data_IF_487750333466
#
_entry.id   IF_487750333466
#
_cell.length_a   1.000
_cell.length_b   1.000
_cell.length_c   1.000
_cell.angle_alpha   90.00
_cell.angle_beta   90.00
_cell.angle_gamma   90.00
#
_symmetry.space_group_name_H-M   'P 1'
#
loop_
_entity.id
_entity.type
_entity.pdbx_description
1 polymer ?
#
# COMPACT_ATOMS: atom_id res chain seq x y z
N UNK A 1 20.24 8.18 25.37
CA UNK A 1 19.36 9.43 26.03
C UNK A 1 18.35 9.56 24.44
N UNK A 2 17.00 8.53 24.68
CA UNK A 2 16.05 9.06 23.75
C UNK A 2 15.00 9.87 24.13
N UNK A 3 15.64 11.25 24.30
CA UNK A 3 14.82 12.31 24.33
C UNK A 3 13.10 12.29 24.04
N UNK A 4 12.14 11.45 24.74
CA UNK A 4 10.49 11.77 24.41
C UNK A 4 10.74 13.22 24.20
N UNK A 5 10.94 13.76 23.07
CA UNK A 5 10.16 15.32 22.84
C UNK A 5 9.05 15.07 22.50
N UNK A 6 8.12 15.70 23.79
CA UNK A 6 6.49 15.50 22.90
C UNK A 6 6.74 16.78 22.16
N UNK A 7 6.14 16.27 20.94
CA UNK A 7 5.55 16.95 19.78
C UNK A 7 4.55 17.98 19.82
N UNK A 8 4.62 19.40 20.27
CA UNK A 8 3.25 19.99 20.48
C UNK A 8 2.24 19.61 19.13
N UNK A 9 0.83 18.92 19.55
CA UNK A 9 -0.37 18.97 18.91
C UNK A 9 -0.91 19.90 19.12
N UNK A 10 -1.41 20.58 17.73
CA UNK A 10 -2.42 21.33 18.05
C UNK A 10 -4.23 21.01 17.48
N UNK A 11 -4.78 20.75 18.31
CA UNK A 11 -6.42 20.45 18.30
C UNK A 11 -7.40 21.52 17.14
N UNK A 12 -8.01 21.24 16.41
CA UNK A 12 -8.58 22.42 15.34
C UNK A 12 -9.99 21.80 15.48
N UNK A 13 -10.59 23.45 15.78
CA UNK A 13 -11.56 23.17 15.85
C UNK A 13 -12.72 22.53 15.17
N UNK A 14 -12.67 21.65 13.81
CA UNK A 14 -13.49 20.90 13.01
C UNK A 14 -13.22 19.56 14.32
N UNK A 15 -12.26 19.55 14.78
CA UNK A 15 -11.64 18.00 15.48
C UNK A 15 -10.57 17.57 15.22
N UNK A 16 -10.00 17.95 14.28
CA UNK A 16 -8.97 17.45 13.47
C UNK A 16 -7.56 17.89 14.33
N UNK A 17 -6.51 17.50 13.93
CA UNK A 17 -5.32 17.73 14.63
C UNK A 17 -4.13 18.49 13.68
N UNK A 18 -3.50 19.41 13.81
CA UNK A 18 -2.30 19.63 13.30
C UNK A 18 -0.82 19.62 14.22
N UNK A 19 0.10 18.83 13.56
CA UNK A 19 1.30 18.24 13.81
C UNK A 19 2.54 18.75 12.90
N UNK A 20 3.73 19.74 13.72
CA UNK A 20 4.52 20.19 12.66
C UNK A 20 5.92 18.49 13.04
N UNK A 21 6.26 18.04 12.28
CA UNK A 21 7.62 17.04 12.26
C UNK A 21 8.92 17.27 11.29
N UNK A 22 9.62 17.58 12.11
CA UNK A 22 11.13 18.13 11.35
C UNK A 22 12.03 16.13 11.45
N UNK A 23 11.77 15.70 10.19
CA UNK A 23 12.62 14.02 10.03
C UNK A 23 14.05 14.67 9.35
N UNK A 24 14.64 13.51 10.12
CA UNK A 24 15.47 12.78 9.41
C UNK A 24 15.50 11.37 8.40
N UNK A 25 15.75 11.60 7.14
CA UNK A 25 15.21 10.90 6.02
C UNK A 25 17.15 10.20 5.48
N UNK A 26 17.29 8.93 5.80
CA UNK A 26 18.20 8.55 4.92
C UNK A 26 18.23 9.04 3.41
N UNK A 27 19.40 9.00 2.89
CA UNK A 27 19.30 9.13 1.30
C UNK A 27 18.36 8.29 0.08
N UNK A 28 18.48 6.99 0.64
CA UNK A 28 17.70 5.95 0.03
C UNK A 28 16.53 5.94 0.05
N UNK A 29 15.73 6.26 1.23
CA UNK A 29 14.37 6.46 1.48
C UNK A 29 13.93 7.65 0.75
N UNK A 30 14.81 8.91 0.51
CA UNK A 30 14.49 10.09 -0.91
C UNK A 30 14.59 9.71 -2.02
N UNK A 31 15.64 8.82 -2.35
CA UNK A 31 15.24 8.12 -3.34
C UNK A 31 14.47 7.01 -4.03
N UNK A 32 13.71 6.36 -2.74
CA UNK A 32 12.62 5.33 -2.90
C UNK A 32 11.45 6.42 -3.33
N UNK A 33 11.06 7.49 -2.57
CA UNK A 33 10.28 8.84 -2.61
C UNK A 33 10.44 9.20 -3.91
N UNK A 34 11.30 9.56 -4.82
CA UNK A 34 11.58 9.71 -5.99
C UNK A 34 11.41 8.77 -7.00
N UNK A 35 11.68 7.52 -6.96
CA UNK A 35 10.79 6.20 -7.99
C UNK A 35 9.33 6.34 -7.31
N UNK A 36 8.64 6.31 -6.51
CA UNK A 36 7.31 6.65 -6.26
C UNK A 36 6.91 7.81 -7.29
N UNK A 37 7.66 9.38 -7.01
CA UNK A 37 6.99 10.30 -7.67
C UNK A 37 6.83 10.14 -9.34
N UNK A 38 8.31 9.18 -9.99
CA UNK A 38 8.11 9.04 -10.98
C UNK A 38 7.09 7.57 -11.40
N UNK A 39 6.82 6.90 -10.66
CA UNK A 39 5.99 5.97 -10.59
C UNK A 39 4.13 6.79 -10.96
N UNK A 40 4.00 7.67 -10.16
CA UNK A 40 2.94 8.44 -9.93
C UNK A 40 2.44 10.01 -10.56
N UNK A 41 4.15 10.55 -11.58
CA UNK A 41 3.83 10.83 -12.99
C UNK A 41 3.37 10.30 -13.55
N UNK A 42 4.05 8.82 -14.11
CA UNK A 42 3.79 7.95 -15.46
C UNK A 42 1.85 7.67 -15.50
N UNK A 43 1.69 7.21 -13.48
CA UNK A 43 0.27 7.08 -13.65
C UNK A 43 -0.78 8.36 -13.77
N UNK A 44 -0.89 9.13 -13.36
CA UNK A 44 -0.81 10.77 -13.91
C UNK A 44 -1.03 10.91 -15.43
N UNK A 45 0.18 11.26 -16.41
CA UNK A 45 0.40 11.65 -17.10
C UNK A 45 0.97 12.65 -16.69
N UNK A 46 1.35 13.21 -15.57
CA UNK A 46 1.74 14.54 -15.46
C UNK A 46 2.78 14.86 -14.68
N UNK A 47 3.69 15.44 -14.50
CA UNK A 47 4.54 16.06 -13.60
C UNK A 47 3.71 15.98 -12.08
N UNK A 48 4.84 14.91 -11.35
CA UNK A 48 4.42 15.02 -9.78
C UNK A 48 5.98 15.48 -9.29
N UNK A 49 5.33 16.34 -7.95
CA UNK A 49 5.90 16.80 -6.97
C UNK A 49 6.24 15.44 -6.39
N UNK A 50 7.67 15.92 -5.40
CA UNK A 50 7.88 14.77 -3.90
C UNK A 50 6.98 15.21 -3.13
N UNK A 51 5.98 16.07 -2.47
CA UNK A 51 5.51 16.50 -1.98
C UNK A 51 3.99 15.19 -1.97
N UNK A 52 3.62 15.68 -3.30
CA UNK A 52 2.85 14.93 -3.74
C UNK A 52 2.45 13.22 -3.30
N UNK A 53 4.14 12.82 -3.98
CA UNK A 53 4.47 11.57 -3.65
C UNK A 53 4.33 10.95 -2.22
N UNK A 54 4.75 12.10 -1.28
CA UNK A 54 4.96 11.54 -0.23
C UNK A 54 3.30 11.46 0.28
N UNK A 55 2.17 12.55 0.09
CA UNK A 55 1.18 12.47 0.28
C UNK A 55 0.54 11.31 -0.38
N UNK A 56 0.97 10.61 -1.26
CA UNK A 56 -0.08 9.93 -2.11
C UNK A 56 0.62 8.48 -1.04
N UNK A 57 1.83 8.34 -1.01
CA UNK A 57 2.41 7.01 -0.02
C UNK A 57 2.41 7.03 1.34
N UNK A 58 1.65 8.50 2.58
CA UNK A 58 1.38 8.07 3.61
C UNK A 58 -0.03 7.90 3.10
N UNK A 59 -1.03 8.32 2.28
CA UNK A 59 -2.66 7.43 2.67
C UNK A 59 -2.51 6.54 1.97
N UNK A 60 -1.86 5.58 1.22
CA UNK A 60 -1.51 4.57 0.45
C UNK A 60 -1.39 3.48 1.41
N UNK A 61 -0.31 3.88 2.96
CA UNK A 61 0.42 2.69 3.33
C UNK A 61 -0.89 3.42 4.99
N UNK A 62 -1.38 3.90 4.93
CA UNK A 62 -2.69 4.57 5.85
C UNK A 62 -3.77 3.30 5.71
N UNK A 63 -4.02 3.17 4.24
CA UNK A 63 -5.23 2.36 3.48
C UNK A 63 -5.49 1.22 4.14
N UNK A 64 -3.73 0.46 5.40
CA UNK A 64 -4.23 -0.91 5.52
C UNK A 64 -3.75 -0.71 6.97
N UNK A 65 -3.87 0.20 7.73
CA UNK A 65 -3.90 0.40 9.26
C UNK A 65 -5.34 0.79 9.72
N UNK A 66 -6.06 -0.12 9.89
CA UNK A 66 -7.56 0.28 10.77
C UNK A 66 -7.54 1.12 11.58
N UNK A 67 -8.25 2.05 10.94
CA UNK A 67 -8.80 3.42 11.98
C UNK A 67 -9.47 3.03 12.97
N UNK A 68 -8.71 3.16 14.39
CA UNK A 68 -9.39 3.09 15.83
C UNK A 68 -10.63 4.17 15.66
N UNK A 69 -11.77 3.13 14.94
CA UNK A 69 -13.08 3.58 15.51
C UNK A 69 -13.24 4.86 16.41
N UNK A 70 -13.99 5.75 16.99
CA UNK A 70 -14.28 6.08 17.93
C UNK A 70 -15.42 5.05 18.44
N UNK A 71 -15.06 4.72 19.97
CA UNK A 71 -15.57 4.16 20.94
C UNK A 71 -17.42 5.07 21.32
N UNK A 72 -17.81 4.41 19.97
CA UNK A 72 -19.29 4.57 20.20
C UNK A 72 -20.00 3.80 19.19
N UNK A 73 -20.71 2.51 19.53
CA UNK A 73 -21.76 2.12 18.86
C UNK A 73 -21.37 0.55 18.05
N UNK A 74 -20.58 -0.34 19.20
CA UNK A 74 -20.61 -1.73 18.35
C UNK A 74 -21.88 -2.21 18.28
N UNK A 75 -22.32 -2.51 17.18
CA UNK A 75 -23.81 -3.51 17.26
C UNK A 75 -23.28 -5.29 17.27
N UNK A 76 -24.46 -5.43 18.19
CA UNK A 76 -24.70 -6.88 18.51
C UNK A 76 -23.99 -7.73 17.87
N UNK A 77 -23.39 -8.89 17.90
CA UNK A 77 -22.58 -10.02 17.25
C UNK A 77 -24.19 -11.23 16.89
N UNK A 78 -23.69 -11.50 15.98
CA UNK A 78 -24.29 -12.73 15.67
C UNK A 78 -23.98 -13.67 14.79
N UNK A 79 -23.79 -15.38 15.62
CA UNK A 79 -22.53 -16.03 15.24
C UNK A 79 -22.99 -16.67 13.88
N UNK A 80 -22.30 -17.89 13.06
CA UNK A 80 -21.90 -17.62 11.98
C UNK A 80 -22.92 -19.46 11.45
N UNK A 81 -23.51 -18.86 10.21
CA UNK A 81 -23.56 -20.15 9.58
C UNK A 81 -23.72 -20.20 7.92
N UNK A 82 -23.24 -20.97 6.88
CA UNK A 82 -23.33 -20.98 5.60
C UNK A 82 -23.53 -20.63 4.63
N UNK A 83 -22.51 -20.12 3.64
CA UNK A 83 -22.71 -20.14 2.04
C UNK A 83 -23.40 -19.82 1.67
N UNK A 84 -22.75 -18.15 0.50
CA UNK A 84 -23.36 -18.17 -0.95
C UNK A 84 -22.31 -16.98 -1.21
N UNK A 85 -20.86 -17.46 -2.21
CA UNK A 85 -20.56 -17.34 -3.18
C UNK A 85 -20.86 -16.30 -3.84
N UNK A 86 -19.76 -15.31 -4.34
CA UNK A 86 -19.26 -14.36 -5.16
C UNK A 86 -17.62 -14.00 -4.87
N UNK A 87 -16.93 -14.46 -5.45
CA UNK A 87 -15.28 -14.15 -5.77
C UNK A 87 -14.91 -12.86 -5.21
N UNK A 88 -13.98 -12.91 -3.81
CA UNK A 88 -12.90 -13.25 -4.19
C UNK A 88 -11.76 -13.32 -5.56
N UNK A 89 -11.33 -12.39 -5.87
CA UNK A 89 -10.62 -12.79 -6.96
C UNK A 89 -9.37 -13.28 -6.55
N UNK A 90 -9.41 -14.69 -6.59
CA UNK A 90 -8.08 -15.44 -6.69
C UNK A 90 -7.02 -15.31 -7.63
N UNK A 91 -6.36 -14.48 -7.59
CA UNK A 91 -5.08 -14.84 -8.43
C UNK A 91 -4.52 -15.98 -8.26
N UNK A 92 -5.05 -17.24 -8.83
CA UNK A 92 -4.54 -18.41 -9.33
C UNK A 92 -3.13 -18.45 -9.20
N UNK A 93 -2.81 -19.17 -7.97
CA UNK A 93 -1.21 -19.24 -7.48
C UNK A 93 -0.78 -20.41 -8.69
N UNK A 94 0.00 -19.61 -9.37
CA UNK A 94 0.57 -19.81 -10.51
C UNK A 94 1.62 -20.83 -9.75
N UNK A 95 2.16 -21.99 -9.99
CA UNK A 95 3.09 -22.66 -9.72
C UNK A 95 4.09 -21.86 -9.50
N UNK A 96 5.59 -21.67 -8.19
CA UNK A 96 6.78 -20.78 -9.04
C UNK A 96 7.40 -21.39 -9.80
N UNK A 97 7.30 -21.50 -11.09
CA UNK A 97 8.40 -21.76 -12.18
C UNK A 97 8.75 -21.03 -12.50
N UNK A 98 10.82 -21.15 -12.53
CA UNK A 98 11.29 -19.61 -13.00
C UNK A 98 10.69 -19.77 -14.63
N UNK A 99 11.39 -18.33 -14.88
CA UNK A 99 10.66 -17.77 -16.35
C UNK A 99 11.64 -18.80 -17.61
N UNK A 100 12.74 -19.52 -16.87
CA UNK A 100 14.01 -20.00 -17.87
C UNK A 100 13.11 -21.40 -18.32
N UNK A 101 12.22 -22.17 -17.57
CA UNK A 101 11.47 -23.58 -17.82
C UNK A 101 10.41 -23.12 -18.32
N UNK A 102 9.74 -21.71 -18.87
CA UNK A 102 8.38 -21.86 -19.60
C UNK A 102 8.97 -21.55 -21.06
N UNK A 103 10.04 -20.90 -21.43
CA UNK A 103 10.39 -20.65 -22.65
C UNK A 103 11.14 -21.79 -23.00
N UNK A 104 11.85 -22.65 -22.06
CA UNK A 104 11.63 -24.15 -22.77
C UNK A 104 10.76 -25.03 -23.01
N UNK A 105 9.66 -25.16 -22.54
CA UNK A 105 8.25 -25.63 -22.87
C UNK A 105 7.70 -25.12 -24.37
N UNK A 106 7.87 -23.75 -24.27
CA UNK A 106 7.33 -23.51 -25.40
C UNK A 106 7.78 -23.67 -26.66
N UNK A 107 9.30 -23.50 -26.67
CA UNK A 107 10.04 -24.39 -28.04
C UNK A 107 9.90 -25.62 -27.99
N UNK A 108 9.80 -26.63 -26.47
CA UNK A 108 9.38 -27.83 -26.93
C UNK A 108 8.17 -28.24 -27.66
N UNK A 109 7.07 -27.38 -27.25
CA UNK A 109 5.48 -27.17 -27.96
C UNK A 109 5.45 -27.34 -29.69
N UNK A 110 6.55 -26.16 -29.67
CA UNK A 110 6.52 -25.46 -31.08
C UNK A 110 7.21 -26.85 -32.13
N UNK A 111 8.29 -27.90 -31.37
CA UNK A 111 8.68 -28.77 -31.84
C UNK A 111 8.32 -30.29 -31.75
N UNK A 112 7.21 -30.14 -30.73
CA UNK A 112 6.77 -31.70 -30.31
C UNK A 112 5.64 -31.93 -30.79
N UNK A 113 4.88 -31.64 -32.15
CA UNK A 113 3.46 -32.01 -32.64
C UNK A 113 3.77 -33.34 -33.49
N UNK A 114 4.09 -34.66 -32.98
CA UNK A 114 3.80 -36.11 -33.83
C UNK A 114 2.72 -36.46 -32.25
#
# INVERSE_FOLDING_TARGET
>A
MNDRVTVPVHALPDGEAELTLVVRLPWEDVARLGQEAGRLASQMQRPVTLDEAVGHRLRSVRAGAAHARPAGEQPPAVPPSTASTQASGSVSSLPSRPPAEQARQAIERINGTA
#
